data_IF_859510895872
#
_entry.id   IF_859510895872
#
_cell.length_a   1.000
_cell.length_b   1.000
_cell.length_c   1.000
_cell.angle_alpha   90.00
_cell.angle_beta   90.00
_cell.angle_gamma   90.00
#
_symmetry.space_group_name_H-M   'P 1'
#
loop_
_entity.id
_entity.type
_entity.pdbx_description
1 polymer ?
#
# COMPACT_ATOMS: atom_id res chain seq x y z
N UNK A 1 23.90 68.91 1.41
CA UNK A 1 23.20 68.49 0.81
C UNK A 1 23.34 67.75 0.01
N UNK A 2 22.62 66.94 -0.11
CA UNK A 2 23.06 65.36 -0.40
C UNK A 2 22.68 64.61 -1.75
N UNK A 3 23.97 63.53 -1.81
CA UNK A 3 24.01 62.83 -2.17
C UNK A 3 23.05 62.04 -2.80
N UNK A 4 22.34 61.38 -4.29
CA UNK A 4 21.38 60.59 -4.58
C UNK A 4 21.59 59.63 -4.39
N UNK A 5 21.09 58.36 -3.55
CA UNK A 5 21.24 57.19 -3.55
C UNK A 5 20.81 56.38 -4.55
N UNK A 6 21.43 55.20 -4.99
CA UNK A 6 21.05 53.95 -5.85
C UNK A 6 19.53 53.81 -5.40
N UNK A 7 18.22 54.08 -6.63
CA UNK A 7 16.72 53.30 -6.40
C UNK A 7 16.94 51.83 -6.29
N UNK A 8 16.62 51.80 -5.22
CA UNK A 8 16.13 49.62 -4.75
C UNK A 8 15.06 49.77 -6.09
N UNK A 9 15.55 48.90 -7.14
CA UNK A 9 14.15 48.52 -7.69
C UNK A 9 13.44 47.71 -7.28
N UNK A 10 12.43 47.71 -6.31
CA UNK A 10 11.70 46.77 -5.66
C UNK A 10 10.82 46.47 -6.86
N UNK A 11 11.42 45.25 -7.64
CA UNK A 11 10.95 44.49 -8.70
C UNK A 11 9.33 43.50 -8.38
N UNK A 12 8.21 43.96 -9.39
CA UNK A 12 7.32 43.67 -9.38
C UNK A 12 7.03 42.24 -8.87
N UNK A 13 6.46 41.83 -7.97
CA UNK A 13 5.92 40.32 -7.65
C UNK A 13 5.00 39.93 -9.18
N UNK A 14 5.18 39.87 -10.49
CA UNK A 14 5.04 39.38 -10.78
C UNK A 14 4.71 37.67 -11.31
N UNK A 15 3.50 37.41 -10.92
CA UNK A 15 3.87 35.80 -11.00
C UNK A 15 4.40 34.67 -11.73
N UNK A 16 4.25 33.34 -11.39
CA UNK A 16 4.34 32.09 -12.05
C UNK A 16 5.92 32.21 -12.29
N UNK A 17 7.42 32.19 -11.92
CA UNK A 17 8.26 31.29 -11.71
C UNK A 17 7.08 29.74 -12.00
N UNK A 18 6.93 29.93 -13.27
CA UNK A 18 6.49 28.03 -12.93
C UNK A 18 6.89 27.10 -12.69
N UNK A 19 7.07 26.58 -11.65
CA UNK A 19 7.82 25.78 -11.01
C UNK A 19 8.17 24.49 -11.92
N UNK A 20 9.88 24.66 -12.02
CA UNK A 20 10.38 24.13 -13.29
C UNK A 20 9.92 22.75 -13.44
N UNK A 21 9.07 21.83 -12.66
CA UNK A 21 8.08 21.14 -12.95
C UNK A 21 6.95 21.57 -12.88
N UNK A 22 6.69 21.02 -14.09
CA UNK A 22 4.78 21.11 -14.74
C UNK A 22 4.05 20.54 -13.95
N UNK A 23 2.70 21.04 -13.79
CA UNK A 23 1.68 19.68 -13.37
C UNK A 23 1.75 18.16 -13.58
N UNK A 24 2.09 18.28 -15.07
CA UNK A 24 1.53 16.54 -15.65
C UNK A 24 3.54 16.12 -15.57
N UNK A 25 4.32 16.80 -15.67
CA UNK A 25 5.43 16.33 -14.78
C UNK A 25 5.83 15.68 -13.63
N UNK A 26 4.97 16.84 -13.03
CA UNK A 26 4.80 16.19 -11.29
C UNK A 26 4.28 14.65 -11.07
N UNK A 27 2.97 14.98 -12.01
CA UNK A 27 2.06 13.61 -12.22
C UNK A 27 2.61 12.34 -12.58
N UNK A 28 3.31 12.53 -13.77
CA UNK A 28 4.21 11.26 -14.20
C UNK A 28 5.46 11.02 -13.33
N UNK A 29 6.16 12.10 -12.49
CA UNK A 29 6.74 11.47 -11.64
C UNK A 29 6.37 10.56 -10.62
N UNK A 30 5.17 11.38 -9.86
CA UNK A 30 4.20 10.30 -8.71
C UNK A 30 3.89 9.01 -9.31
N UNK A 31 3.61 9.32 -10.65
CA UNK A 31 2.88 7.06 -11.18
C UNK A 31 4.20 6.65 -11.46
N UNK A 32 5.27 6.83 -12.08
CA UNK A 32 6.41 5.60 -12.46
C UNK A 32 7.68 5.99 -11.28
N UNK A 33 7.09 6.69 -10.29
CA UNK A 33 7.92 6.30 -8.67
C UNK A 33 6.76 5.72 -8.00
N UNK A 34 5.76 5.94 -7.74
CA UNK A 34 4.57 5.15 -7.49
C UNK A 34 4.83 4.06 -7.75
N UNK A 35 4.30 3.45 -8.78
CA UNK A 35 4.62 1.92 -9.41
C UNK A 35 5.90 1.30 -8.80
N UNK A 36 7.34 1.65 -9.18
CA UNK A 36 8.56 0.92 -8.76
C UNK A 36 8.75 1.17 -7.03
N UNK A 37 7.89 1.94 -6.41
CA UNK A 37 8.04 1.97 -4.74
C UNK A 37 6.97 0.96 -4.64
N UNK A 38 5.22 -0.02 -4.84
CA UNK A 38 4.87 -0.68 -4.83
C UNK A 38 5.41 -1.92 -5.13
N UNK A 39 5.80 -1.85 -6.27
CA UNK A 39 7.07 -3.49 -6.82
C UNK A 39 7.71 -3.52 -5.85
N UNK A 40 8.48 -2.75 -5.18
CA UNK A 40 9.48 -2.89 -3.77
C UNK A 40 8.90 -2.76 -2.57
N UNK A 41 7.34 -3.65 -2.37
CA UNK A 41 6.60 -3.74 -1.36
C UNK A 41 6.99 -1.94 -0.25
N UNK A 42 6.80 -1.18 -0.91
CA UNK A 42 6.86 -0.05 -0.83
C UNK A 42 8.89 0.35 0.19
N UNK A 43 9.78 -0.44 -0.67
CA UNK A 43 11.15 -0.35 0.17
C UNK A 43 11.49 1.00 -1.00
N UNK A 44 12.79 1.12 -0.74
CA UNK A 44 13.92 2.57 -1.07
C UNK A 44 14.04 2.15 -2.38
N UNK A 45 13.77 2.82 -3.49
CA UNK A 45 14.70 2.36 -5.30
C UNK A 45 15.80 2.75 -4.89
N UNK A 46 16.16 1.82 -6.01
CA UNK A 46 18.06 1.61 -6.35
C UNK A 46 18.06 3.25 -7.27
N UNK A 47 19.81 3.51 -7.53
CA UNK A 47 19.86 4.28 -8.57
C UNK A 47 19.50 3.99 -9.98
N UNK A 48 19.49 2.33 -10.53
CA UNK A 48 18.54 2.28 -11.78
C UNK A 48 16.98 2.61 -11.42
N UNK A 49 16.50 2.48 -10.58
CA UNK A 49 14.96 1.97 -10.52
C UNK A 49 14.93 4.34 -10.69
N UNK A 50 15.54 4.99 -10.22
CA UNK A 50 15.56 6.41 -10.19
C UNK A 50 15.89 6.69 -11.42
N UNK A 51 16.78 6.36 -12.40
CA UNK A 51 17.46 6.56 -13.80
C UNK A 51 16.23 6.29 -14.16
N UNK A 52 14.98 5.40 -14.33
CA UNK A 52 13.97 4.62 -15.31
C UNK A 52 12.89 5.77 -15.20
N UNK A 53 12.50 6.12 -13.46
CA UNK A 53 11.85 7.14 -13.30
C UNK A 53 12.22 8.75 -14.34
N UNK A 54 13.26 9.46 -14.10
CA UNK A 54 13.93 10.29 -14.63
C UNK A 54 13.41 9.73 -16.29
N UNK A 55 13.96 8.75 -17.07
CA UNK A 55 13.03 8.84 -18.40
C UNK A 55 12.24 8.40 -18.18
N UNK A 56 10.83 7.97 -17.44
CA UNK A 56 9.88 7.67 -17.96
C UNK A 56 9.39 9.70 -17.64
N UNK A 57 9.93 10.21 -16.82
CA UNK A 57 9.00 11.64 -16.66
C UNK A 57 9.37 12.62 -17.80
N UNK A 58 10.72 12.50 -18.60
CA UNK A 58 11.49 13.13 -19.39
C UNK A 58 10.88 12.62 -20.70
N UNK A 59 10.12 11.82 -21.25
CA UNK A 59 9.70 11.09 -22.45
C UNK A 59 8.25 11.48 -22.15
N UNK A 60 7.54 12.15 -21.32
CA UNK A 60 6.44 12.86 -21.60
C UNK A 60 6.70 14.72 -21.89
N UNK A 61 7.91 14.74 -21.86
CA UNK A 61 8.03 16.55 -22.14
C UNK A 61 8.60 17.01 -23.37
N UNK A 62 8.57 15.94 -24.36
CA UNK A 62 8.64 15.76 -26.03
C UNK A 62 10.07 16.30 -26.18
N UNK A 63 11.07 16.80 -25.13
CA UNK A 63 12.19 17.23 -25.31
C UNK A 63 12.17 18.82 -25.17
N UNK A 64 11.08 19.68 -24.86
CA UNK A 64 10.44 20.78 -25.03
C UNK A 64 11.23 21.42 -23.80
N UNK A 65 10.84 21.05 -22.38
CA UNK A 65 11.56 21.03 -21.26
C UNK A 65 13.06 20.55 -20.61
N UNK A 66 13.67 21.25 -20.03
CA UNK A 66 14.99 20.74 -18.97
C UNK A 66 14.85 19.71 -18.51
N UNK A 67 16.15 18.56 -19.13
CA UNK A 67 16.18 17.59 -18.88
C UNK A 67 16.22 17.44 -17.38
N UNK A 68 15.40 16.38 -16.52
CA UNK A 68 15.28 15.66 -15.38
C UNK A 68 16.44 14.41 -14.66
N UNK A 69 17.36 15.12 -14.09
CA UNK A 69 17.95 13.91 -13.69
C UNK A 69 17.37 12.99 -12.86
N UNK A 70 17.95 11.90 -12.31
CA UNK A 70 17.59 11.03 -11.09
C UNK A 70 17.57 11.84 -9.84
N UNK A 71 18.25 12.46 -9.35
CA UNK A 71 18.63 13.17 -7.94
C UNK A 71 17.97 14.21 -8.24
N UNK A 72 17.15 14.86 -9.31
CA UNK A 72 16.12 15.75 -9.34
C UNK A 72 14.79 15.27 -8.69
N UNK A 73 14.33 14.09 -9.71
CA UNK A 73 13.60 13.50 -9.41
C UNK A 73 13.22 13.07 -7.48
N UNK A 74 14.23 12.11 -6.99
CA UNK A 74 14.51 12.06 -5.84
C UNK A 74 14.13 13.19 -5.25
N UNK A 75 14.45 14.55 -5.26
CA UNK A 75 14.57 15.77 -4.77
C UNK A 75 13.09 16.19 -4.50
N UNK A 76 12.28 16.00 -5.58
CA UNK A 76 10.86 16.37 -5.98
C UNK A 76 10.66 15.48 -5.42
N UNK A 77 10.18 14.39 -5.08
CA UNK A 77 9.64 13.34 -4.20
C UNK A 77 9.59 13.37 -2.94
N UNK A 78 10.58 13.82 -2.76
CA UNK A 78 10.53 13.95 -1.50
C UNK A 78 10.21 15.31 -0.67
N UNK A 79 9.72 16.18 -1.67
CA UNK A 79 9.05 17.65 -1.23
C UNK A 79 7.91 17.27 -1.17
N UNK A 80 7.32 16.24 -2.21
CA UNK A 80 5.90 15.83 -2.06
C UNK A 80 5.14 14.92 -1.05
N UNK A 81 6.37 14.57 -0.45
CA UNK A 81 6.14 13.27 0.47
C UNK A 81 6.07 14.15 1.91
N UNK A 82 6.95 15.42 2.36
CA UNK A 82 7.02 16.52 3.16
C UNK A 82 5.51 17.22 2.90
N UNK A 83 4.80 17.63 1.53
CA UNK A 83 3.82 18.35 1.35
C UNK A 83 2.70 17.66 1.94
N UNK A 84 2.57 16.51 1.65
CA UNK A 84 1.40 15.14 1.67
C UNK A 84 1.89 15.17 3.40
N UNK A 85 2.32 15.17 4.17
CA UNK A 85 2.30 14.84 5.31
C UNK A 85 2.18 16.29 6.19
N UNK A 86 2.18 17.39 5.79
CA UNK A 86 1.60 18.84 5.90
C UNK A 86 0.19 18.65 5.51
N UNK A 87 -0.06 18.00 4.50
CA UNK A 87 -1.52 18.63 3.94
C UNK A 87 -2.71 17.33 4.65
N UNK A 88 -1.63 15.85 5.42
CA UNK A 88 -2.73 14.64 6.20
C UNK A 88 -3.24 15.81 6.59
N UNK A 89 -2.62 16.18 7.61
CA UNK A 89 -3.38 16.85 8.79
C UNK A 89 -4.84 18.40 8.86
N UNK A 90 -4.79 18.58 7.49
CA UNK A 90 -5.92 19.47 7.19
C UNK A 90 -7.34 18.30 7.47
N UNK A 91 -8.16 19.45 7.36
CA UNK A 91 -9.84 18.93 7.47
C UNK A 91 -9.86 18.56 5.65
N UNK A 92 -10.65 17.29 5.27
CA UNK A 92 -11.05 17.09 4.10
C UNK A 92 -12.42 18.00 3.33
N UNK A 93 -12.29 17.79 2.28
CA UNK A 93 -11.60 17.21 1.32
C UNK A 93 -10.24 18.24 1.02
N UNK A 94 -9.09 17.50 0.84
CA UNK A 94 -7.80 18.30 0.76
C UNK A 94 -8.05 18.82 -0.66
N UNK A 95 -7.86 20.15 -0.85
CA UNK A 95 -8.15 20.50 -2.13
C UNK A 95 -6.74 20.72 -3.19
N UNK A 96 -5.61 19.56 -2.57
CA UNK A 96 -4.42 19.46 -2.99
C UNK A 96 -4.46 18.25 -4.14
N UNK A 97 -4.80 18.37 -5.32
CA UNK A 97 -4.56 17.79 -6.53
C UNK A 97 -3.91 16.33 -6.56
N UNK A 98 -2.51 16.62 -5.74
CA UNK A 98 -1.64 15.00 -5.50
C UNK A 98 -2.31 14.68 -4.38
N UNK A 99 -2.85 14.96 -3.66
CA UNK A 99 -3.05 14.52 -2.15
C UNK A 99 -3.40 13.09 -2.44
N UNK A 100 -5.04 12.76 -3.33
CA UNK A 100 -5.31 11.39 -3.37
C UNK A 100 -4.53 10.30 -4.05
N UNK A 101 -3.29 10.62 -4.91
CA UNK A 101 -2.51 9.53 -5.49
C UNK A 101 -1.60 9.21 -4.39
N UNK A 102 -0.71 10.57 -3.98
CA UNK A 102 0.08 10.00 -2.29
C UNK A 102 -0.57 9.29 -1.33
N UNK A 103 -1.63 9.93 -0.90
CA UNK A 103 -2.18 9.13 0.12
C UNK A 103 -2.83 7.44 -0.13
N UNK A 104 -3.04 7.07 -1.31
CA UNK A 104 -2.94 5.83 -2.08
C UNK A 104 -1.68 4.88 -2.02
N UNK A 105 -0.51 5.41 -1.78
CA UNK A 105 0.59 5.09 -2.06
C UNK A 105 1.55 4.80 -1.32
N UNK A 106 1.44 6.32 0.02
CA UNK A 106 2.27 6.18 1.15
C UNK A 106 1.16 6.24 2.79
N UNK A 107 -0.51 6.28 2.26
CA UNK A 107 -1.29 6.50 3.21
C UNK A 107 -1.55 5.00 3.91
N UNK A 108 -1.58 4.32 3.20
CA UNK A 108 -2.23 2.61 2.94
C UNK A 108 -1.53 1.88 4.08
N UNK A 109 -0.79 2.37 4.93
CA UNK A 109 -0.54 1.35 6.54
C UNK A 109 -1.86 2.17 7.59
N UNK A 110 -2.77 2.38 7.36
CA UNK A 110 -4.03 2.46 8.41
C UNK A 110 -4.77 1.16 8.00
N UNK A 111 -4.76 0.67 9.29
CA UNK A 111 -6.05 -0.35 9.27
C UNK A 111 -7.39 0.73 8.49
N UNK A 112 -8.26 -0.37 8.08
CA UNK A 112 -9.63 0.38 7.32
C UNK A 112 -10.24 1.68 8.42
N UNK A 113 -9.70 2.76 7.74
CA UNK A 113 -10.57 3.66 8.16
C UNK A 113 -11.84 3.89 9.04
N UNK A 114 -12.15 3.57 10.25
CA UNK A 114 -13.16 4.00 10.58
C UNK A 114 -13.63 5.11 10.58
N UNK A 115 -14.54 5.64 9.77
CA UNK A 115 -15.40 6.55 9.80
C UNK A 115 -15.86 7.19 11.13
N UNK A 116 -15.23 7.65 11.95
CA UNK A 116 -15.91 8.56 12.79
C UNK A 116 -16.73 9.63 12.39
N UNK A 117 -18.09 9.35 12.83
CA UNK A 117 -19.18 10.23 12.12
C UNK A 117 -19.25 11.15 13.77
N UNK A 118 -18.68 12.32 13.83
CA UNK A 118 -18.66 13.28 14.64
C UNK A 118 -20.75 13.82 15.06
N UNK A 119 -21.34 14.16 15.38
CA UNK A 119 -22.37 14.33 15.16
C UNK A 119 -22.22 15.99 16.10
N UNK A 120 -21.82 16.71 15.20
CA UNK A 120 -21.75 18.10 15.75
C UNK A 120 -23.41 18.87 16.59
N UNK A 121 -23.66 18.76 17.48
CA UNK A 121 -24.95 19.34 17.97
C UNK A 121 -24.78 20.80 18.29
N UNK A 122 -26.14 21.46 17.55
CA UNK A 122 -25.74 22.76 17.14
C UNK A 122 -26.87 23.19 18.35
N UNK A 123 -25.99 24.11 19.08
CA UNK A 123 -26.86 24.90 20.02
C UNK A 123 -27.98 26.12 19.97
N UNK A 124 -28.78 26.29 20.00
CA UNK A 124 -30.05 26.98 19.44
C UNK A 124 -29.50 28.61 20.34
N UNK A 125 -29.38 29.98 20.13
CA UNK A 125 -28.78 31.07 20.60
C UNK A 125 -30.11 31.73 20.47
N UNK A 126 -31.03 31.63 21.65
CA UNK A 126 -32.58 32.72 22.16
C UNK A 126 -32.50 33.30 22.89
N UNK A 127 -32.45 34.46 22.59
CA UNK A 127 -32.45 36.16 23.26
C UNK A 127 -33.65 36.67 23.62
N UNK A 128 -34.17 36.42 24.65
CA UNK A 128 -35.28 37.93 25.32
C UNK A 128 -35.94 37.51 26.64
N UNK A 129 -36.18 38.37 27.86
CA UNK A 129 -36.19 37.40 28.82
C UNK A 129 -37.09 38.30 29.19
N UNK A 130 -37.63 37.37 30.54
CA UNK A 130 -38.91 37.73 31.11
C UNK A 130 -39.12 36.79 32.33
N UNK A 131 -39.27 36.74 33.47
CA UNK A 131 -39.59 35.85 34.56
C UNK A 131 -41.25 35.25 35.11
N UNK A 132 -41.31 34.08 35.26
CA UNK A 132 -42.22 33.39 36.43
C UNK A 132 -42.20 31.95 36.56
N UNK A 133 -42.12 30.69 37.36
CA UNK A 133 -42.73 29.72 37.49
C UNK A 133 -44.37 30.02 38.37
N UNK A 134 -45.25 28.90 38.41
CA UNK A 134 -44.70 26.85 38.61
C UNK A 134 -45.60 26.06 37.89
N UNK A 135 -45.68 25.56 37.47
CA UNK A 135 -46.20 23.78 37.26
C UNK A 135 -48.13 23.74 37.21
N UNK A 136 -47.89 22.52 36.74
CA UNK A 136 -48.03 21.54 36.25
C UNK A 136 -48.93 20.85 35.24
N UNK A 137 -48.93 20.34 33.80
CA UNK A 137 -49.99 19.66 32.90
C UNK A 137 -48.92 19.82 31.66
N UNK A 138 -48.66 18.87 31.28
CA UNK A 138 -48.10 18.50 29.96
C UNK A 138 -48.08 16.93 29.47
N UNK A 139 -49.01 16.76 28.86
CA UNK A 139 -49.54 15.67 28.46
C UNK A 139 -48.00 15.26 27.16
N UNK A 140 -48.13 13.48 27.19
CA UNK A 140 -47.22 13.26 26.49
C UNK A 140 -47.15 13.63 25.37
N UNK A 141 -46.48 14.44 24.58
CA UNK A 141 -46.50 14.80 23.25
C UNK A 141 -45.10 14.26 22.34
N UNK A 142 -45.57 13.21 21.45
CA UNK A 142 -44.90 12.60 21.11
C UNK A 142 -43.45 13.01 20.41
N UNK A 143 -42.52 13.27 20.77
CA UNK A 143 -41.34 14.04 20.17
C UNK A 143 -41.33 13.84 18.50
N UNK A 144 -41.92 15.04 17.55
CA UNK A 144 -42.29 14.84 16.32
C UNK A 144 -40.84 14.78 15.18
N UNK A 145 -40.05 13.47 15.36
CA UNK A 145 -38.93 13.05 14.93
C UNK A 145 -39.31 13.42 13.21
N UNK A 146 -39.21 14.99 12.99
CA UNK A 146 -38.54 15.51 11.47
C UNK A 146 -37.44 14.64 10.93
N UNK A 147 -36.75 13.17 11.84
CA UNK A 147 -35.25 12.82 11.98
C UNK A 147 -35.97 11.24 11.40
N UNK A 148 -36.88 10.96 10.87
CA UNK A 148 -36.74 9.60 10.17
C UNK A 148 -35.97 9.42 9.23
N UNK A 149 -35.69 10.50 8.35
CA UNK A 149 -35.10 10.36 7.27
C UNK A 149 -33.07 9.80 7.61
N UNK A 150 -32.80 10.91 8.24
CA UNK A 150 -31.63 10.85 8.48
C UNK A 150 -31.25 9.64 9.39
N UNK A 151 -31.93 9.06 9.86
CA UNK A 151 -32.41 7.98 10.92
C UNK A 151 -31.97 6.92 9.79
N UNK A 152 -32.92 6.55 8.68
CA UNK A 152 -33.07 5.51 8.00
C UNK A 152 -31.77 5.73 6.90
N UNK A 153 -31.31 6.96 6.68
CA UNK A 153 -29.91 6.67 5.45
C UNK A 153 -28.94 6.12 7.01
N UNK A 154 -28.78 6.63 7.65
CA UNK A 154 -27.43 6.41 8.50
C UNK A 154 -27.67 5.05 8.90
N UNK A 155 -29.02 4.13 8.91
CA UNK A 155 -29.13 2.46 9.13
C UNK A 155 -28.73 2.09 7.70
N UNK A 156 -29.23 1.97 6.61
CA UNK A 156 -28.66 1.94 5.64
C UNK A 156 -27.22 2.31 4.84
N UNK A 157 -26.74 3.34 5.48
CA UNK A 157 -25.20 3.48 5.38
C UNK A 157 -24.08 2.15 6.07
N UNK A 158 -24.46 1.95 7.93
CA UNK A 158 -24.36 1.19 8.46
C UNK A 158 -24.08 -0.37 7.75
N UNK A 159 -25.73 -0.42 7.08
CA UNK A 159 -25.60 -2.00 6.85
C UNK A 159 -24.50 -2.48 5.28
N UNK A 160 -24.35 -1.05 4.81
CA UNK A 160 -23.41 -1.27 3.21
C UNK A 160 -21.97 -1.42 3.84
N UNK A 161 -21.69 -0.73 5.04
CA UNK A 161 -20.42 -0.76 5.61
C UNK A 161 -20.25 -2.54 6.33
N UNK A 162 -21.60 -2.87 6.75
CA UNK A 162 -21.09 -4.40 7.09
C UNK A 162 -20.88 -5.42 5.92
N UNK A 163 -21.28 -5.64 5.04
CA UNK A 163 -21.51 -5.94 3.64
C UNK A 163 -19.88 -5.78 2.80
N UNK A 164 -19.32 -4.49 2.89
CA UNK A 164 -18.26 -4.25 2.32
C UNK A 164 -17.23 -5.26 3.16
N UNK A 165 -17.22 -4.73 4.68
CA UNK A 165 -16.32 -5.56 5.93
C UNK A 165 -15.72 -6.75 5.52
N UNK A 166 -17.20 -7.43 5.29
CA UNK A 166 -17.56 -9.36 5.79
C UNK A 166 -16.62 -9.04 4.23
N UNK A 167 -17.25 -8.89 3.01
CA UNK A 167 -16.09 -9.43 1.32
C UNK A 167 -15.00 -8.73 1.56
N UNK A 168 -14.42 -7.50 2.64
CA UNK A 168 -12.78 -7.82 2.56
C UNK A 168 -12.48 -8.96 3.74
N UNK A 169 -12.86 -8.82 4.51
CA UNK A 169 -12.27 -9.81 5.55
C UNK A 169 -12.22 -11.20 4.91
N UNK A 170 -13.40 -11.86 4.14
CA UNK A 170 -13.33 -12.85 3.80
C UNK A 170 -12.28 -13.19 2.53
N UNK A 171 -11.88 -11.64 1.59
CA UNK A 171 -11.06 -11.86 1.43
C UNK A 171 -9.53 -12.36 1.07
N UNK A 172 -9.51 -11.53 2.30
CA UNK A 172 -7.94 -11.68 3.16
C UNK A 172 -7.86 -12.78 3.70
N UNK A 173 -8.86 -13.62 4.33
CA UNK A 173 -8.68 -15.12 5.08
C UNK A 173 -8.62 -15.46 3.57
N UNK A 174 -9.40 -16.02 2.57
CA UNK A 174 -9.03 -16.99 1.41
C UNK A 174 -7.91 -16.81 0.75
N UNK A 175 -7.10 -15.90 0.81
CA UNK A 175 -5.71 -14.89 -0.05
C UNK A 175 -4.65 -16.03 1.16
N UNK A 176 -4.99 -15.56 2.72
CA UNK A 176 -4.11 -16.16 3.90
C UNK A 176 -3.98 -18.13 3.57
N UNK A 177 -5.80 -18.49 3.05
CA UNK A 177 -5.31 -19.83 2.87
C UNK A 177 -4.76 -20.55 1.64
N UNK A 178 -4.85 -19.51 0.88
CA UNK A 178 -4.04 -19.88 -0.63
C UNK A 178 -2.71 -20.41 -0.23
N UNK A 179 -2.06 -19.01 0.75
CA UNK A 179 -0.43 -19.36 1.17
C UNK A 179 -0.02 -19.97 1.60
N UNK A 180 -1.21 -20.39 2.65
CA UNK A 180 -0.59 -21.58 3.48
C UNK A 180 -0.93 -22.71 3.27
N UNK A 181 -1.91 -23.47 1.92
CA UNK A 181 -1.81 -24.06 0.98
C UNK A 181 -0.40 -24.36 0.45
N UNK A 182 -0.06 -23.39 0.01
CA UNK A 182 1.11 -23.40 -1.20
C UNK A 182 2.21 -24.04 -0.08
N UNK A 183 2.56 -23.04 0.88
CA UNK A 183 3.73 -23.72 2.45
C UNK A 183 3.59 -24.78 2.56
N UNK A 184 2.03 -25.69 2.58
CA UNK A 184 2.16 -27.32 2.98
C UNK A 184 2.24 -27.77 1.91
N UNK A 185 1.66 -27.76 0.42
CA UNK A 185 2.32 -28.25 -0.75
C UNK A 185 4.07 -28.39 -0.89
N UNK A 186 4.67 -27.72 -0.90
CA UNK A 186 6.04 -27.29 -0.62
C UNK A 186 6.78 -28.27 0.26
N UNK A 187 5.84 -28.48 1.51
CA UNK A 187 6.68 -29.01 2.53
C UNK A 187 6.47 -30.67 1.78
N UNK A 188 5.16 -30.79 1.67
CA UNK A 188 4.68 -32.31 1.36
C UNK A 188 6.27 -32.67 0.49
N UNK A 189 5.70 -31.77 -0.54
CA UNK A 189 6.99 -32.52 -2.05
C UNK A 189 8.53 -32.32 -1.54
N UNK A 190 8.68 -31.55 -0.40
CA UNK A 190 10.15 -32.35 0.28
C UNK A 190 10.05 -33.20 0.98
N UNK A 191 9.07 -33.86 1.55
CA UNK A 191 8.90 -34.54 2.18
C UNK A 191 8.78 -35.92 1.65
N UNK A 192 7.97 -36.18 0.38
CA UNK A 192 7.75 -37.22 -0.26
C UNK A 192 9.49 -37.41 -1.24
N UNK A 193 10.11 -36.12 -1.62
CA UNK A 193 11.18 -36.59 -2.35
C UNK A 193 12.29 -37.11 -1.41
N UNK A 194 12.43 -36.47 0.11
CA UNK A 194 13.29 -36.80 1.18
C UNK A 194 12.88 -38.63 1.27
N UNK A 195 11.91 -38.92 1.36
CA UNK A 195 11.27 -40.29 1.85
C UNK A 195 11.78 -41.40 0.36
N UNK A 196 11.52 -40.94 -1.17
CA UNK A 196 11.70 -41.23 -2.28
C UNK A 196 13.38 -41.77 -1.98
N UNK A 197 14.47 -40.46 -1.48
CA UNK A 197 15.90 -40.70 -2.24
C UNK A 197 16.25 -41.86 -0.50
N UNK A 198 15.65 -41.68 0.36
CA UNK A 198 15.68 -42.62 1.08
C UNK A 198 15.20 -44.37 1.04
N UNK A 199 14.23 -44.59 0.52
CA UNK A 199 13.65 -45.74 -0.12
C UNK A 199 14.43 -46.63 -1.01
N UNK A 200 14.94 -45.28 -2.19
CA UNK A 200 15.96 -45.77 -3.13
C UNK A 200 17.26 -46.41 -2.83
N UNK A 201 18.05 -45.65 -1.73
CA UNK A 201 19.27 -45.83 -1.25
C UNK A 201 19.08 -47.04 -0.44
N UNK A 202 18.14 -47.70 -0.17
CA UNK A 202 17.78 -49.01 1.45
C UNK A 202 18.09 -49.86 0.04
N UNK A 203 17.53 -50.13 -1.24
CA UNK A 203 17.02 -51.05 -2.18
C UNK A 203 17.99 -50.99 -3.11
N UNK A 204 19.16 -49.78 -3.06
CA UNK A 204 20.33 -50.05 -3.93
C UNK A 204 21.73 -50.69 -2.76
N UNK A 205 21.59 -50.46 -1.64
CA UNK A 205 21.93 -51.36 -0.60
C UNK A 205 21.37 -53.09 -0.60
N UNK A 206 20.22 -52.94 -0.85
CA UNK A 206 20.13 -54.06 -0.77
C UNK A 206 20.45 -55.15 -1.89
N UNK A 207 20.44 -54.58 -3.14
CA UNK A 207 20.62 -55.15 -4.43
C UNK A 207 22.70 -55.42 -4.41
N UNK A 208 23.03 -54.51 -3.58
CA UNK A 208 24.56 -54.60 -3.48
C UNK A 208 25.05 -56.01 -2.40
N UNK A 209 23.90 -56.12 -1.65
CA UNK A 209 24.26 -57.18 -0.53
C UNK A 209 23.78 -58.40 -1.10
N UNK A 210 22.82 -58.29 -2.02
CA UNK A 210 22.42 -59.97 -2.59
C UNK A 210 23.25 -60.64 -3.69
N UNK A 211 23.96 -59.68 -4.46
CA UNK A 211 24.51 -59.63 -5.48
C UNK A 211 26.32 -60.20 -5.17
N UNK A 212 26.63 -59.91 -3.64
CA UNK A 212 27.94 -60.71 -2.97
C UNK A 212 27.13 -61.49 -2.56
N UNK A 213 26.46 -62.43 -2.63
CA UNK A 213 26.31 -64.05 -1.90
C UNK A 213 25.26 -64.73 -3.05
N UNK A 214 25.39 -64.51 -4.45
CA UNK A 214 25.14 -65.40 -5.51
C UNK A 214 25.85 -66.25 -5.25
N UNK A 215 25.76 -67.80 -4.80
CA UNK A 215 26.56 -68.89 -4.92
C UNK A 215 27.04 -69.21 -6.39
N UNK A 216 28.46 -68.80 -6.77
CA UNK A 216 29.15 -68.91 -7.88
C UNK A 216 29.22 -70.81 -8.09
N UNK A 217 28.44 -71.09 -8.63
CA UNK A 217 28.22 -72.46 -9.39
C UNK A 217 29.83 -73.40 -9.86
N UNK A 218 30.61 -73.73 -9.34
CA UNK A 218 31.31 -74.85 -9.79
C UNK A 218 32.00 -74.69 -10.79
N UNK A 219 33.61 -74.74 -11.05
CA UNK A 219 34.20 -75.72 -11.60
C UNK A 219 35.74 -75.29 -10.86
N UNK A 220 36.01 -76.90 -9.81
CA UNK A 220 36.95 -76.97 -9.61
C UNK A 220 37.39 -78.20 -11.03
N UNK A 221 38.72 -77.59 -11.52
CA UNK A 221 39.92 -78.36 -12.27
C UNK A 221 40.54 -78.41 -11.62
N UNK A 222 41.23 -79.77 -10.87
CA UNK A 222 42.36 -80.19 -10.62
C UNK A 222 42.64 -80.37 -11.99
N UNK A 223 44.31 -79.58 -11.55
CA UNK A 223 45.87 -80.09 -12.66
C UNK A 223 46.55 -80.37 -12.20
N UNK A 224 46.58 -82.00 -11.68
CA UNK A 224 47.97 -82.49 -10.87
C UNK A 224 49.40 -82.37 -12.48
N UNK A 225 50.56 -81.91 -11.69
CA UNK A 225 51.77 -82.49 -11.87
C UNK A 225 52.22 -82.37 -13.02
N UNK A 226 53.92 -81.97 -12.86
CA UNK A 226 55.44 -82.22 -13.93
C UNK A 226 55.16 -81.34 -14.31
N UNK A 227 56.52 -80.90 -14.66
CA UNK A 227 57.95 -80.98 -14.36
C UNK A 227 58.72 -79.55 -13.75
#
# INVERSE_FOLDING_TARGET
MDRPGPTTATRPHSGGREDCWSEGATETLIEAWGDRYLQLNRGNLRQKDWKEVAEAVNGRDNGVKAYKTDVQCKNRVDTLKKKYKLEKSKPLPSAWVFYPRLDFLIGSNTKPTTVTLTIKSAKPTSSRAGPKPPVYAHRMEAVDLSDGSACRELARAILKFGEIYERIESSKQQKMMELEKQRMEFAMDLESQRLNMFMDAQLELGKMKRAKYAPGSGKFRNSISKF
#
